data_IF_304204541389
#
_entry.id   IF_304204541389
#
_cell.length_a   1.000
_cell.length_b   1.000
_cell.length_c   1.000
_cell.angle_alpha   90.00
_cell.angle_beta   90.00
_cell.angle_gamma   90.00
#
_symmetry.space_group_name_H-M   'P 1'
#
loop_
_entity.id
_entity.type
_entity.pdbx_description
1 polymer ?
#
# COMPACT_ATOMS: atom_id res chain seq x y z
N UNK A 1 26.61 -1.53 17.02
CA UNK A 1 25.47 -1.78 16.24
C UNK A 1 24.46 -1.91 17.39
N UNK A 2 23.79 -1.02 18.21
CA UNK A 2 22.88 -1.15 18.35
C UNK A 2 21.93 -2.10 17.66
N UNK A 3 21.14 -3.12 18.31
CA UNK A 3 19.79 -3.54 17.90
C UNK A 3 18.68 -2.78 18.14
N UNK A 4 18.26 -2.29 17.61
CA UNK A 4 16.67 -1.58 17.29
C UNK A 4 15.69 -2.48 17.45
N UNK A 5 16.09 -3.19 18.74
CA UNK A 5 15.07 -4.02 19.39
C UNK A 5 13.89 -3.15 20.37
N UNK A 6 13.02 -2.51 19.42
CA UNK A 6 11.84 -1.49 19.86
C UNK A 6 10.77 -2.32 19.83
N UNK A 7 10.07 -2.87 20.95
CA UNK A 7 8.92 -3.44 21.28
C UNK A 7 7.38 -1.82 20.79
N UNK A 8 6.66 -2.17 20.61
CA UNK A 8 5.16 -1.70 20.56
C UNK A 8 5.02 -0.66 21.65
N UNK A 9 5.03 0.69 20.74
CA UNK A 9 4.57 2.05 22.16
C UNK A 9 3.39 1.99 22.94
N UNK A 10 2.30 1.53 22.05
CA UNK A 10 1.14 1.73 22.68
C UNK A 10 0.14 0.39 21.95
N UNK A 11 -0.62 -0.15 22.63
CA UNK A 11 -2.38 -0.48 22.09
C UNK A 11 -2.86 0.45 21.55
N UNK A 12 -2.54 1.06 20.42
CA UNK A 12 -3.36 2.35 19.64
C UNK A 12 -5.14 1.54 19.58
N UNK A 13 -5.44 0.49 19.41
CA UNK A 13 -6.66 0.02 18.94
C UNK A 13 -7.30 -0.06 20.05
N UNK A 14 -6.79 -0.62 21.66
CA UNK A 14 -7.39 -0.25 22.54
C UNK A 14 -7.78 0.84 23.09
N UNK A 15 -7.03 2.05 22.62
CA UNK A 15 -6.79 3.46 23.20
C UNK A 15 -8.21 4.51 22.40
N UNK A 16 -8.10 4.01 21.00
CA UNK A 16 -8.42 4.66 20.23
C UNK A 16 -9.87 3.79 19.34
N UNK A 17 -10.61 2.93 20.03
CA UNK A 17 -11.54 1.96 19.35
C UNK A 17 -12.36 1.96 18.58
N UNK A 18 -13.05 3.56 18.37
CA UNK A 18 -14.31 4.55 17.32
C UNK A 18 -12.92 4.47 15.97
N UNK A 19 -11.66 5.10 16.23
CA UNK A 19 -10.79 5.39 15.34
C UNK A 19 -10.63 3.90 14.76
N UNK A 20 -10.18 2.66 15.27
CA UNK A 20 -10.03 1.69 14.72
C UNK A 20 -11.36 1.00 14.30
N UNK A 21 -12.85 1.54 14.20
CA UNK A 21 -13.78 0.66 13.42
C UNK A 21 -14.07 1.95 12.35
N UNK A 22 -13.43 3.14 12.34
CA UNK A 22 -13.86 4.02 10.71
C UNK A 22 -12.78 3.31 9.80
N UNK A 23 -11.14 2.58 10.79
CA UNK A 23 -10.16 2.71 9.72
C UNK A 23 -10.58 1.10 8.92
N UNK A 24 -11.20 0.44 9.82
CA UNK A 24 -12.04 -1.13 9.35
C UNK A 24 -13.14 -0.65 8.00
N UNK A 25 -13.87 0.15 8.70
CA UNK A 25 -15.04 0.44 7.71
C UNK A 25 -14.23 1.34 5.75
N UNK A 26 -13.40 2.30 6.06
CA UNK A 26 -12.65 2.73 5.30
C UNK A 26 -11.91 1.33 4.29
N UNK A 27 -11.39 0.34 4.96
CA UNK A 27 -10.31 -0.48 4.31
C UNK A 27 -11.51 -1.37 3.58
N UNK A 28 -12.75 -1.23 4.30
CA UNK A 28 -13.75 -2.62 3.52
C UNK A 28 -13.97 -1.74 2.62
N UNK A 29 -14.34 -0.14 2.07
CA UNK A 29 -14.79 0.32 1.34
C UNK A 29 -13.50 0.58 0.43
N UNK A 30 -12.77 0.75 0.38
CA UNK A 30 -11.94 0.34 -0.60
C UNK A 30 -10.86 -0.35 -1.46
N UNK A 31 -11.04 0.13 -3.16
CA UNK A 31 -10.45 -1.07 -3.78
C UNK A 31 -11.55 -1.92 -4.17
N UNK A 32 -13.28 -1.14 -3.97
CA UNK A 32 -14.04 -2.11 -4.21
C UNK A 32 -13.90 -2.32 -5.84
N UNK A 33 -14.01 -3.31 -6.49
CA UNK A 33 -14.03 -3.95 -7.94
C UNK A 33 -12.80 -4.04 -8.40
N UNK A 34 -12.20 -3.70 -7.58
CA UNK A 34 -10.52 -3.91 -8.18
C UNK A 34 -9.85 -5.20 -8.35
N UNK A 35 -8.91 -5.66 -9.04
CA UNK A 35 -8.27 -6.91 -9.18
C UNK A 35 -7.41 -7.15 -8.02
N UNK A 36 -7.60 -8.56 -7.20
CA UNK A 36 -7.01 -8.41 -6.19
C UNK A 36 -5.26 -8.78 -5.72
N UNK A 37 -4.76 -8.75 -7.21
CA UNK A 37 -3.43 -9.04 -6.93
C UNK A 37 -3.02 -7.77 -7.56
N UNK A 38 -3.92 -6.50 -8.07
CA UNK A 38 -3.02 -5.16 -8.21
C UNK A 38 -3.49 -4.30 -6.78
N UNK A 39 -4.93 -5.22 -5.50
CA UNK A 39 -4.85 -4.43 -4.73
C UNK A 39 -3.67 -4.50 -3.20
N UNK A 40 -3.06 -5.79 -3.96
CA UNK A 40 -1.88 -6.46 -2.84
C UNK A 40 -0.86 -5.83 -3.56
N UNK A 41 -0.54 -5.40 -5.08
CA UNK A 41 0.95 -4.29 -5.26
C UNK A 41 0.75 -3.36 -4.85
N UNK A 42 -0.15 -2.97 -4.92
CA UNK A 42 -0.41 -0.99 -4.21
C UNK A 42 -0.05 -1.19 -3.02
N UNK A 43 -0.85 -1.87 -1.90
CA UNK A 43 -0.46 -2.35 -0.87
C UNK A 43 0.73 -2.37 -0.22
N UNK A 44 1.48 -3.09 -0.73
CA UNK A 44 3.08 -3.39 -0.76
C UNK A 44 3.60 -2.33 -1.02
N UNK A 45 3.70 -1.76 -2.02
CA UNK A 45 4.56 -1.09 -2.92
C UNK A 45 4.57 0.63 -1.97
N UNK A 46 3.19 0.94 -1.00
CA UNK A 46 2.87 1.95 -0.54
C UNK A 46 3.53 1.43 1.01
N UNK A 47 3.74 0.52 1.57
CA UNK A 47 4.24 0.12 3.03
C UNK A 47 5.76 0.04 2.67
N UNK A 48 6.31 -0.32 1.70
CA UNK A 48 7.57 -0.55 1.27
C UNK A 48 8.13 1.11 1.17
N UNK A 49 7.34 2.46 1.10
CA UNK A 49 7.98 3.48 0.65
C UNK A 49 7.82 4.64 2.25
N UNK A 50 6.12 3.94 3.10
CA UNK A 50 6.15 4.42 4.44
C UNK A 50 7.10 3.63 5.02
N UNK A 51 7.93 2.29 4.73
CA UNK A 51 9.07 1.67 5.91
C UNK A 51 7.99 1.00 6.82
N UNK A 52 7.22 0.25 7.02
CA UNK A 52 5.67 -0.19 7.60
C UNK A 52 5.95 -1.94 7.35
N UNK A 53 6.93 -2.31 8.01
CA UNK A 53 7.57 -3.65 8.36
C UNK A 53 6.25 -4.59 8.67
N UNK A 54 5.27 -4.63 9.35
CA UNK A 54 4.62 -4.86 9.57
C UNK A 54 3.30 -5.33 8.62
N UNK A 55 3.15 -3.92 7.79
CA UNK A 55 2.20 -4.06 6.60
C UNK A 55 2.60 -4.86 5.57
N UNK A 56 4.17 -4.75 5.42
CA UNK A 56 4.88 -4.89 4.28
C UNK A 56 4.58 -6.84 4.54
N UNK A 57 4.94 -7.41 5.72
CA UNK A 57 4.48 -8.89 6.00
C UNK A 57 3.12 -9.43 5.75
N UNK A 58 2.21 -8.32 6.12
CA UNK A 58 0.96 -8.74 6.16
C UNK A 58 0.19 -8.95 4.40
N UNK A 59 0.80 -7.74 3.88
CA UNK A 59 0.29 -7.78 2.43
C UNK A 59 1.38 -8.40 1.21
N UNK A 60 2.70 -9.08 2.11
CA UNK A 60 3.38 -10.13 0.96
C UNK A 60 2.35 -11.30 1.37
N UNK A 61 2.03 -11.53 2.67
CA UNK A 61 1.74 -13.07 2.97
C UNK A 61 0.65 -13.30 2.01
N UNK A 62 -0.99 -12.01 2.17
CA UNK A 62 -1.58 -12.23 1.44
C UNK A 62 -1.80 -12.17 0.31
N UNK A 63 -0.75 -11.61 -0.62
CA UNK A 63 -0.44 -11.95 -2.28
C UNK A 63 -0.60 -13.21 -2.36
N UNK A 64 0.42 -13.63 -1.61
CA UNK A 64 1.24 -15.06 -1.62
C UNK A 64 0.18 -16.53 -1.59
N UNK A 65 -1.21 -15.49 -0.82
CA UNK A 65 -1.80 -16.72 -0.34
C UNK A 65 -2.83 -16.78 -1.88
N UNK A 66 -2.89 -15.57 -2.54
CA UNK A 66 -3.93 -15.73 -3.54
C UNK A 66 -3.06 -15.57 -5.17
N UNK A 67 -1.48 -16.17 -4.47
CA UNK A 67 -0.76 -16.67 -6.08
C UNK A 67 -0.55 -15.78 -6.58
N UNK A 68 -0.02 -14.53 -6.19
CA UNK A 68 1.03 -13.59 -6.96
C UNK A 68 2.54 -14.24 -6.94
N UNK A 69 3.13 -13.85 -7.93
CA UNK A 69 4.21 -14.57 -7.93
C UNK A 69 6.17 -13.75 -7.05
N UNK A 70 6.57 -14.55 -6.74
CA UNK A 70 7.57 -14.36 -5.95
C UNK A 70 8.47 -13.07 -6.55
N UNK A 71 8.92 -13.63 -7.90
CA UNK A 71 9.66 -12.03 -8.75
C UNK A 71 8.91 -11.28 -8.97
N UNK A 72 7.61 -10.99 -8.96
CA UNK A 72 6.67 -10.07 -8.69
C UNK A 72 6.75 -9.36 -7.38
N UNK A 73 6.72 -9.37 -6.16
CA UNK A 73 6.68 -9.16 -4.90
C UNK A 73 8.17 -8.76 -4.60
N UNK A 74 9.10 -9.60 -5.35
CA UNK A 74 10.74 -8.92 -4.94
C UNK A 74 11.27 -7.50 -5.92
N UNK A 75 10.70 -7.59 -7.05
CA UNK A 75 11.25 -6.53 -8.03
C UNK A 75 10.11 -5.23 -7.83
N UNK A 76 9.41 -5.38 -7.10
CA UNK A 76 8.45 -4.68 -6.96
C UNK A 76 9.00 -2.94 -5.85
N UNK A 77 9.97 -2.98 -5.82
CA UNK A 77 10.45 -2.01 -5.35
C UNK A 77 11.26 -1.22 -6.27
N UNK A 78 11.77 -1.83 -7.45
CA UNK A 78 12.14 -1.22 -8.63
C UNK A 78 11.47 -1.94 -10.04
N UNK A 79 9.64 -1.64 -9.75
CA UNK A 79 9.05 -1.59 -10.70
C UNK A 79 9.23 -1.33 -12.29
N UNK A 80 10.02 -0.14 -12.29
CA UNK A 80 10.31 1.00 -13.85
C UNK A 80 10.73 -0.23 -14.66
N UNK A 81 12.04 -0.57 -13.72
CA UNK A 81 13.25 -0.95 -14.32
C UNK A 81 12.96 -2.35 -14.78
N UNK A 82 11.48 -3.15 -14.41
CA UNK A 82 10.90 -4.57 -14.76
C UNK A 82 10.54 -5.24 -15.85
N UNK A 83 10.88 -3.98 -16.97
CA UNK A 83 10.39 -4.54 -17.88
C UNK A 83 8.88 -4.59 -18.23
N UNK A 84 8.52 -6.12 -18.50
CA UNK A 84 7.07 -6.14 -19.11
C UNK A 84 6.39 -7.17 -17.62
N UNK A 85 7.14 -6.93 -16.84
CA UNK A 85 7.08 -7.88 -15.47
C UNK A 85 5.31 -7.39 -15.00
N UNK A 86 5.36 -6.10 -15.09
CA UNK A 86 3.83 -5.49 -14.86
C UNK A 86 3.18 -4.90 -15.94
N UNK A 87 2.21 -4.97 -15.75
CA UNK A 87 1.07 -4.17 -17.26
C UNK A 87 0.82 -2.57 -17.18
N UNK A 88 0.51 -2.51 -17.91
CA UNK A 88 0.75 -0.73 -18.22
C UNK A 88 -0.41 -0.16 -17.18
N UNK A 89 -1.19 -1.00 -16.84
CA UNK A 89 -2.45 -0.88 -16.08
C UNK A 89 -1.83 -0.85 -14.41
N UNK A 90 -1.30 -1.66 -14.10
CA UNK A 90 -0.48 -2.18 -12.92
C UNK A 90 0.48 -1.20 -12.83
N UNK A 91 1.47 -0.81 -13.57
CA UNK A 91 2.41 0.70 -13.54
C UNK A 91 1.64 1.54 -13.44
N UNK A 92 0.36 1.93 -14.29
CA UNK A 92 0.07 3.65 -13.80
C UNK A 92 -0.71 3.62 -12.75
N UNK A 93 -0.95 2.18 -11.69
CA UNK A 93 -1.34 2.17 -10.13
C UNK A 93 -0.30 2.71 -9.35
N UNK A 94 0.98 2.07 -9.53
CA UNK A 94 2.18 1.93 -9.00
C UNK A 94 2.90 3.31 -9.21
N UNK A 95 3.02 3.82 -10.22
CA UNK A 95 3.15 5.23 -10.00
C UNK A 95 2.24 5.90 -9.36
N UNK A 96 0.92 6.07 -9.25
CA UNK A 96 0.19 7.18 -9.01
C UNK A 96 0.44 6.50 -7.34
N UNK A 97 0.53 5.59 -7.08
CA UNK A 97 0.86 5.24 -5.35
C UNK A 97 1.98 5.79 -4.98
N UNK A 98 3.07 5.85 -5.61
CA UNK A 98 4.64 6.78 -5.27
C UNK A 98 4.09 7.85 -4.91
N UNK A 99 3.23 8.67 -5.97
CA UNK A 99 2.82 9.70 -5.77
C UNK A 99 2.29 10.18 -4.86
N UNK A 100 0.85 9.71 -4.55
CA UNK A 100 -0.04 9.79 -3.66
C UNK A 100 0.51 9.81 -1.95
N UNK A 101 1.66 8.65 -2.17
CA UNK A 101 2.20 8.09 -1.03
C UNK A 101 3.40 9.47 -0.57
N UNK A 102 4.27 9.97 -1.40
CA UNK A 102 5.49 10.75 -1.07
C UNK A 102 4.86 12.24 -1.91
N UNK A 103 3.65 12.05 -0.80
CA UNK A 103 3.59 13.54 -1.11
C UNK A 103 4.09 15.27 -0.63
N UNK A 104 5.79 15.07 -0.65
CA UNK A 104 6.62 15.59 -0.75
C UNK A 104 6.72 17.52 -1.28
N UNK A 105 6.96 17.38 -2.79
CA UNK A 105 7.06 18.13 -3.40
C UNK A 105 6.08 18.95 -4.18
N UNK A 106 5.13 18.95 -3.29
CA UNK A 106 3.57 20.03 -3.64
C UNK A 106 2.23 19.11 -3.95
N UNK A 107 2.30 18.53 -4.60
CA UNK A 107 0.96 18.03 -5.32
C UNK A 107 1.66 16.54 -6.03
N UNK A 108 0.05 15.44 -6.67
CA UNK A 108 0.03 14.59 -7.51
C UNK A 108 0.56 15.14 -8.74
N UNK A 109 1.50 14.64 -9.85
CA UNK A 109 1.73 15.67 -11.02
C UNK A 109 0.71 15.14 -11.86
N UNK A 110 -0.27 16.12 -12.90
CA UNK A 110 -1.02 15.93 -13.36
C UNK A 110 -0.65 14.48 -14.89
N UNK A 111 0.92 14.70 -15.46
CA UNK A 111 0.92 13.44 -15.77
C UNK A 111 0.75 12.29 -15.33
N UNK A 112 1.30 11.54 -13.68
CA UNK A 112 0.86 10.70 -13.48
C UNK A 112 -0.62 10.05 -13.28
N UNK A 113 -1.56 11.40 -12.97
CA UNK A 113 -2.80 11.33 -12.95
C UNK A 113 -3.56 11.17 -14.23
N UNK A 114 -3.09 11.44 -14.78
CA UNK A 114 -3.51 11.01 -16.64
C UNK A 114 -3.05 9.84 -17.58
N UNK A 115 -2.08 9.45 -17.13
CA UNK A 115 -1.51 8.13 -16.93
C UNK A 115 -2.67 7.05 -16.55
N UNK A 116 -2.84 7.10 -15.46
CA UNK A 116 -3.99 6.49 -14.25
C UNK A 116 -4.78 6.58 -14.68
N UNK A 117 -5.55 7.70 -15.37
CA UNK A 117 -7.29 7.92 -16.04
C UNK A 117 -7.17 7.19 -17.47
N UNK A 118 -5.66 6.90 -18.08
CA UNK A 118 -6.32 6.17 -19.17
C UNK A 118 -6.86 4.62 -19.61
N UNK A 119 -5.96 4.62 -18.05
CA UNK A 119 -6.16 2.92 -17.38
C UNK A 119 -7.18 2.16 -16.57
N UNK A 120 -7.98 3.69 -15.75
CA UNK A 120 -9.41 3.31 -15.07
C UNK A 120 -10.15 4.09 -15.65
N UNK A 121 -11.50 3.12 -15.37
CA UNK A 121 -12.51 3.85 -15.25
C UNK A 121 -12.52 4.70 -14.15
N UNK A 122 -13.21 5.91 -13.85
CA UNK A 122 -13.70 7.15 -12.84
C UNK A 122 -13.90 6.62 -11.95
N UNK A 123 -14.71 5.32 -11.72
CA UNK A 123 -15.34 4.54 -10.50
C UNK A 123 -13.80 3.99 -9.88
N UNK A 124 -13.42 2.76 -10.90
CA UNK A 124 -12.20 1.78 -10.51
C UNK A 124 -11.03 3.35 -10.01
N UNK A 125 -10.82 4.33 -11.07
CA UNK A 125 -9.46 5.26 -10.28
C UNK A 125 -9.94 6.25 -9.25
N UNK A 126 -10.99 5.92 -8.66
CA UNK A 126 -11.86 6.47 -7.48
C UNK A 126 -11.01 5.16 -6.05
N UNK A 127 -11.43 4.50 -6.23
CA UNK A 127 -11.41 2.82 -5.77
C UNK A 127 -9.54 2.81 -5.81
N UNK A 128 -8.73 3.01 -6.30
CA UNK A 128 -7.46 2.92 -6.75
C UNK A 128 -6.62 3.83 -5.65
N UNK A 129 -7.20 5.06 -5.42
CA UNK A 129 -6.90 6.28 -4.99
C UNK A 129 -7.20 5.74 -3.70
N UNK A 130 -9.04 5.63 -3.44
CA UNK A 130 -9.38 5.26 -1.68
C UNK A 130 -8.06 3.89 -1.29
N UNK A 131 -8.09 2.94 -1.86
CA UNK A 131 -7.01 2.10 -1.87
C UNK A 131 -5.74 2.39 -1.01
N UNK A 132 -5.15 3.48 -2.02
CA UNK A 132 -3.47 4.05 -1.35
C UNK A 132 -4.04 4.68 -0.36
N UNK A 133 -4.70 5.96 -0.08
CA UNK A 133 -4.96 6.44 1.14
C UNK A 133 -5.25 5.70 1.82
N UNK A 134 -6.20 4.91 1.89
CA UNK A 134 -6.05 3.56 3.34
C UNK A 134 -5.08 3.26 3.49
N UNK A 135 -3.96 2.39 2.78
CA UNK A 135 -2.66 1.85 3.48
C UNK A 135 -1.68 2.96 3.82
N UNK A 136 -2.01 3.79 3.17
CA UNK A 136 -1.05 5.23 3.80
C UNK A 136 -1.57 5.16 5.13
N UNK A 137 -2.37 5.66 5.65
CA UNK A 137 -3.03 5.29 7.16
C UNK A 137 -2.94 4.43 8.11
N UNK A 138 -3.15 2.96 7.58
CA UNK A 138 -2.25 2.20 8.33
C UNK A 138 -1.49 2.08 8.53
N UNK A 139 -0.50 2.51 7.44
CA UNK A 139 1.38 2.36 7.43
C UNK A 139 1.84 3.29 8.71
N UNK A 140 0.90 4.71 8.62
CA UNK A 140 1.34 5.72 9.39
C UNK A 140 0.69 5.64 10.73
N UNK A 141 0.15 4.20 11.18
CA UNK A 141 -0.69 3.98 12.74
C UNK A 141 0.49 3.07 13.02
N UNK A 142 0.73 1.55 12.05
CA UNK A 142 1.59 0.80 12.55
C UNK A 142 2.94 1.82 12.82
N UNK A 143 3.77 2.38 11.79
CA UNK A 143 5.10 2.71 12.47
C UNK A 143 5.03 3.55 13.36
N UNK A 144 4.19 4.74 13.92
CA UNK A 144 4.45 5.21 14.37
C UNK A 144 3.92 4.74 15.83
N UNK A 145 2.76 3.78 15.93
CA UNK A 145 2.82 2.86 17.40
C UNK A 145 3.89 1.35 17.49
N UNK A 146 5.09 1.35 16.29
CA UNK A 146 6.33 0.02 16.31
C UNK A 146 5.22 -1.05 16.46
N UNK A 147 3.94 -1.39 15.67
CA UNK A 147 3.69 -2.80 15.51
C UNK A 147 4.69 -3.52 14.57
N UNK A 148 4.94 -4.78 15.57
CA UNK A 148 5.89 -5.77 14.81
C UNK A 148 5.44 -7.03 13.57
N UNK A 149 6.11 -6.88 13.07
CA UNK A 149 5.21 -7.97 11.52
C UNK A 149 5.66 -9.19 12.28
N UNK A 150 5.00 -10.41 11.81
CA UNK A 150 4.41 -11.80 12.37
C UNK A 150 5.83 -12.27 11.63
N UNK A 151 6.96 -11.91 12.06
CA UNK A 151 8.33 -12.96 12.25
C UNK A 151 8.31 -13.84 12.76
N UNK A 152 8.41 -15.28 11.93
CA UNK A 152 8.59 -16.38 12.59
C UNK A 152 9.81 -16.31 13.46
#
# INVERSE_FOLDING_TARGET
MTTHQHGPRMDFFAHAPKFYKAMVALDTAAGAGLDPALKELVKIRASQLNHCAYCLDMHVRDARSQGEREERVHLLSAWEEAGTLYTEREQAALELTEAITVLTDGFVPDEVYKRAAIHFEEGELAQVIALIITINSWNRIAVTTRKTPALG
#
